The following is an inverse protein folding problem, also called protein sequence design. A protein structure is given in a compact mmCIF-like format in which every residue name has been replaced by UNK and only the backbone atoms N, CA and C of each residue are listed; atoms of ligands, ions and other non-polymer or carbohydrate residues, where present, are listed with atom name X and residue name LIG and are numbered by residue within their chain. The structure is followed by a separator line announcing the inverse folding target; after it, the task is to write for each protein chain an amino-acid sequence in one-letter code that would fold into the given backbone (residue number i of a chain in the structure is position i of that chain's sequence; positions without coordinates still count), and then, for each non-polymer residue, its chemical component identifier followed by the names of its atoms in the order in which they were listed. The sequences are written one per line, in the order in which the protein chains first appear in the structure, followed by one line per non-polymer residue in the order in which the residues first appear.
data_IF_399704362620
#
_entry.id   IF_399704362620
#
_cell.length_a   1.000
_cell.length_b   1.000
_cell.length_c   1.000
_cell.angle_alpha   90.00
_cell.angle_beta   90.00
_cell.angle_gamma   90.00
#
_symmetry.space_group_name_H-M   'P 1'
#
loop_
_entity.id
_entity.type
_entity.pdbx_description
1 polymer ?
#
# COMPACT_ATOMS: atom_id res chain seq x y z
N UNK A 1 -13.31 1.07 -2.79
CA UNK A 1 -12.38 -0.23 -2.98
C UNK A 1 -10.69 0.03 -2.57
N UNK A 2 -10.27 -0.62 -1.96
CA UNK A 2 -9.34 -0.51 -0.79
C UNK A 2 -8.05 -1.30 -1.87
N UNK A 3 -7.14 -0.72 -2.02
CA UNK A 3 -5.50 -1.03 -2.30
C UNK A 3 -4.87 -1.87 -1.28
N UNK A 4 -4.69 -2.58 -0.74
CA UNK A 4 -3.41 -2.89 0.45
C UNK A 4 -2.16 -3.35 -0.55
N UNK A 5 -1.13 -2.37 -0.38
CA UNK A 5 0.45 -3.18 -1.07
C UNK A 5 0.74 -3.94 0.49
N UNK A 6 1.20 -5.03 -0.27
CA UNK A 6 2.19 -5.76 0.91
C UNK A 6 3.54 -5.63 0.43
N UNK A 7 4.51 -5.30 1.36
CA UNK A 7 5.66 -5.26 1.17
C UNK A 7 6.43 -6.74 1.84
N UNK A 8 6.02 -7.83 1.43
CA UNK A 8 6.32 -9.07 1.86
C UNK A 8 6.30 -9.47 3.53
N UNK A 9 5.01 -9.36 4.20
CA UNK A 9 4.82 -8.37 5.58
C UNK A 9 4.17 -10.18 5.85
N UNK A 10 4.83 -10.66 7.15
CA UNK A 10 3.61 -11.88 8.41
C UNK A 10 2.35 -11.11 8.58
N UNK A 11 2.44 -10.19 8.79
CA UNK A 11 1.07 -9.53 9.61
C UNK A 11 -0.09 -9.12 8.50
N UNK A 12 0.50 -8.90 6.96
CA UNK A 12 -0.34 -8.22 6.05
C UNK A 12 -1.96 -9.01 5.71
N UNK A 13 -1.41 -10.45 6.80
CA UNK A 13 -3.23 -11.02 6.21
C UNK A 13 -3.98 -10.74 7.65
N UNK A 14 -3.44 -10.49 8.76
CA UNK A 14 -4.23 -9.77 9.99
C UNK A 14 -4.90 -8.47 9.09
N UNK A 15 -4.51 -7.47 8.65
CA UNK A 15 -4.59 -6.22 8.15
C UNK A 15 -5.70 -6.61 6.98
N UNK A 16 -5.44 -7.88 5.98
CA UNK A 16 -6.45 -8.04 4.94
C UNK A 16 -7.60 -8.78 5.58
N UNK A 17 -7.23 -9.34 6.93
CA UNK A 17 -8.67 -10.23 7.09
C UNK A 17 -10.07 -8.97 7.45
N UNK A 18 -8.84 -8.29 8.60
CA UNK A 18 -10.02 -6.78 8.73
C UNK A 18 -10.53 -5.87 7.76
N UNK A 19 -9.75 -5.38 6.84
CA UNK A 19 -10.05 -4.81 6.04
C UNK A 19 -11.06 -5.91 4.88
N UNK A 20 -11.08 -6.66 4.58
CA UNK A 20 -11.98 -7.68 3.74
C UNK A 20 -13.09 -7.76 4.59
N UNK A 21 -13.46 -7.50 5.66
CA UNK A 21 -14.88 -7.32 6.61
C UNK A 21 -15.09 -6.05 6.04
N UNK A 22 -14.53 -5.24 5.79
CA UNK A 22 -15.38 -3.66 5.73
C UNK A 22 -15.33 -3.16 4.26
N UNK A 23 -14.48 -3.69 3.29
CA UNK A 23 -14.53 -3.69 2.08
C UNK A 23 -14.55 -4.80 1.34
N UNK A 24 -15.55 -5.43 0.51
CA UNK A 24 -15.36 -6.91 -0.35
C UNK A 24 -14.59 -6.77 -1.08
N UNK A 25 -14.36 -5.68 -1.99
CA UNK A 25 -13.91 -5.42 -3.31
C UNK A 25 -12.17 -5.23 -2.91
N UNK A 26 -11.68 -5.57 -1.65
CA UNK A 26 -10.00 -5.39 -1.49
C UNK A 26 -9.44 -5.79 -2.71
N UNK A 27 -8.37 -5.32 -3.10
CA UNK A 27 -7.76 -5.75 -3.88
C UNK A 27 -5.71 -5.75 -3.12
N UNK A 28 -4.90 -6.84 -3.03
CA UNK A 28 -3.53 -7.24 -2.83
C UNK A 28 -2.87 -7.52 -3.54
N UNK A 29 -1.88 -6.30 -3.50
CA UNK A 29 -0.92 -6.24 -4.84
C UNK A 29 0.61 -6.39 -3.83
N UNK A 30 1.59 -7.18 -3.84
CA UNK A 30 2.88 -6.93 -3.75
C UNK A 30 3.46 -5.76 -4.42
N UNK A 31 5.04 -4.89 -3.78
CA UNK A 31 4.94 -3.79 -3.97
C UNK A 31 5.70 -3.96 -5.28
N UNK A 32 5.88 -4.95 -5.76
CA UNK A 32 6.89 -5.35 -7.01
C UNK A 32 5.91 -5.98 -7.86
N UNK A 33 4.49 -6.23 -7.87
CA UNK A 33 3.80 -6.59 -8.30
C UNK A 33 2.74 -5.69 -8.66
N UNK A 34 2.84 -4.52 -9.10
CA UNK A 34 1.86 -3.83 -9.60
C UNK A 34 2.38 -2.29 -9.70
N UNK A 35 2.09 -1.48 -10.92
CA UNK A 35 2.93 -0.39 -11.50
C UNK A 35 1.90 1.06 -11.09
N UNK A 36 2.52 2.06 -11.08
CA UNK A 36 1.72 3.48 -10.68
C UNK A 36 0.52 3.45 -11.86
N UNK A 37 1.15 3.28 -12.98
CA UNK A 37 0.08 2.88 -14.23
C UNK A 37 -1.31 2.42 -14.22
N UNK A 38 -0.86 0.64 -13.74
CA UNK A 38 -2.05 0.19 -13.41
C UNK A 38 -2.83 0.56 -11.65
N UNK A 39 -2.14 1.28 -10.88
CA UNK A 39 -2.75 1.88 -9.83
C UNK A 39 -3.84 3.27 -10.71
N UNK A 40 -3.38 4.13 -11.72
CA UNK A 40 -4.20 4.82 -11.99
C UNK A 40 -5.07 4.23 -12.87
N UNK A 41 -4.90 3.26 -13.70
CA UNK A 41 -6.12 2.49 -13.91
C UNK A 41 -7.29 1.86 -12.97
N UNK A 42 -6.82 1.66 -12.18
CA UNK A 42 -7.69 0.73 -11.11
C UNK A 42 -8.46 1.84 -10.42
N UNK A 43 -8.17 2.86 -10.37
CA UNK A 43 -8.30 4.28 -9.18
C UNK A 43 -8.94 3.56 -7.85
N UNK A 44 -8.39 3.39 -7.11
CA UNK A 44 -8.77 2.79 -5.84
C UNK A 44 -8.65 4.09 -4.84
N UNK A 45 -9.92 4.14 -4.08
CA UNK A 45 -10.41 5.04 -3.38
C UNK A 45 -9.59 5.27 -2.22
N UNK A 46 -8.91 4.48 -1.38
CA UNK A 46 -7.91 4.58 -0.41
C UNK A 46 -6.66 3.43 -0.66
N UNK A 47 -5.62 3.40 -0.34
CA UNK A 47 -4.43 3.05 -0.20
C UNK A 47 -3.81 2.64 1.18
N UNK A 48 -3.54 1.40 1.34
CA UNK A 48 -2.77 1.19 2.62
C UNK A 48 -1.64 0.58 2.51
N UNK A 49 -0.40 0.96 2.62
CA UNK A 49 0.85 0.17 2.82
C UNK A 49 1.34 -0.65 3.92
N UNK A 50 1.33 -1.91 3.57
CA UNK A 50 1.47 -2.73 5.23
C UNK A 50 3.10 -2.46 5.70
N UNK A 51 3.04 -2.99 6.56
CA UNK A 51 4.36 -3.44 7.31
C UNK A 51 5.11 -4.05 6.67
N UNK A 52 6.76 -4.37 6.93
CA UNK A 52 7.56 -5.05 5.98
C UNK A 52 9.23 -4.80 6.52
N UNK A 53 10.35 -5.59 6.16
CA UNK A 53 11.02 -5.84 6.79
C UNK A 53 12.02 -5.03 5.79
N UNK A 54 13.49 -4.44 6.70
CA UNK A 54 14.29 -3.28 6.06
C UNK A 54 13.89 -1.86 5.77
N UNK A 55 14.12 -0.92 5.51
CA UNK A 55 14.19 -0.01 5.24
C UNK A 55 13.36 0.70 4.31
N UNK A 56 12.98 1.93 4.19
CA UNK A 56 11.94 2.76 3.56
C UNK A 56 12.67 2.40 1.92
N UNK A 57 14.21 2.73 1.52
CA UNK A 57 14.61 2.29 1.05
C UNK A 57 13.80 1.66 -0.38
N UNK A 58 13.94 -0.05 0.36
CA UNK A 58 13.74 -1.35 0.08
C UNK A 58 12.14 -1.53 -0.22
N UNK A 59 11.11 -0.28 0.08
CA UNK A 59 9.71 -0.25 0.05
C UNK A 59 9.35 -0.59 -1.32
N UNK A 60 10.37 -1.12 -2.77
CA UNK A 60 9.60 -1.40 -3.71
C UNK A 60 8.95 0.53 -4.02
N UNK A 61 8.05 0.12 -5.11
CA UNK A 61 7.27 1.20 -5.50
C UNK A 61 6.38 2.20 -4.38
N UNK A 62 6.96 1.86 -3.70
CA UNK A 62 5.71 2.81 -2.38
C UNK A 62 5.89 4.12 -2.19
N UNK A 63 8.01 4.35 -2.52
CA UNK A 63 8.11 6.26 -2.29
C UNK A 63 7.05 6.37 -3.43
N UNK A 64 7.05 6.27 -4.62
CA UNK A 64 6.57 6.53 -6.40
C UNK A 64 5.05 6.63 -6.17
N UNK A 65 4.68 5.64 -5.25
CA UNK A 65 3.29 5.79 -5.17
C UNK A 65 3.09 7.10 -4.03
N UNK A 66 3.18 7.03 -3.57
CA UNK A 66 3.02 7.64 -2.17
C UNK A 66 3.16 9.52 -2.47
N UNK A 67 4.38 9.82 -3.58
CA UNK A 67 4.53 11.35 -3.99
C UNK A 67 3.68 11.29 -5.11
N UNK A 68 2.90 9.88 -6.31
CA UNK A 68 2.41 10.04 -7.40
C UNK A 68 0.46 10.63 -6.98
N UNK A 69 0.54 10.15 -5.38
CA UNK A 69 -1.20 10.28 -4.97
C UNK A 69 -1.72 10.76 -3.86
N UNK A 70 -0.71 11.07 -2.88
CA UNK A 70 -0.88 12.07 -1.94
C UNK A 70 -1.48 13.02 -1.62
N UNK A 71 -2.13 13.34 -2.62
CA UNK A 71 -2.75 14.68 -2.44
C UNK A 71 -4.31 14.51 -2.99
N UNK A 72 -4.52 12.90 -3.77
CA UNK A 72 -5.68 12.72 -4.50
C UNK A 72 -6.37 11.51 -3.65
N UNK A 73 -5.82 10.87 -3.40
CA UNK A 73 -5.92 9.15 -2.45
C UNK A 73 -5.81 8.75 -0.92
N UNK A 74 -6.36 9.31 0.27
CA UNK A 74 -5.98 8.70 1.01
C UNK A 74 -5.34 7.78 1.34
N UNK A 75 -3.61 7.73 2.29
CA UNK A 75 -3.01 6.99 2.24
C UNK A 75 -2.76 6.67 3.85
N UNK A 76 -3.10 5.09 4.56
CA UNK A 76 -2.43 4.66 5.53
C UNK A 76 -1.67 3.82 5.27
N UNK A 77 -0.11 4.29 5.90
CA UNK A 77 0.79 3.14 5.83
C UNK A 77 1.43 2.82 7.52
N UNK A 78 1.33 1.66 7.91
CA UNK A 78 1.43 0.61 9.13
C UNK A 78 3.52 0.59 8.88
N UNK A 79 3.93 0.69 10.25
CA UNK A 79 5.38 0.09 10.36
C UNK A 79 6.11 0.57 9.31
N UNK A 80 6.68 -0.08 8.25
CA UNK A 80 7.58 0.47 6.82
C UNK A 80 6.63 1.37 5.86
N UNK A 81 5.81 1.25 5.72
CA UNK A 81 4.44 2.31 5.41
C UNK A 81 4.23 3.25 5.98
N UNK A 82 4.70 3.38 7.29
CA UNK A 82 5.00 4.82 7.92
C UNK A 82 6.10 5.29 7.38
N UNK A 83 7.23 4.85 7.55
CA UNK A 83 8.40 5.33 7.16
C UNK A 83 8.63 5.63 6.10
N UNK A 84 7.85 5.21 4.87
CA UNK A 84 7.94 5.36 3.67
C UNK A 84 7.19 6.83 3.44
N UNK A 85 6.00 6.80 4.00
CA UNK A 85 5.60 8.30 4.10
C UNK A 85 6.63 9.02 4.67
N UNK A 86 6.74 9.09 5.70
CA UNK A 86 8.40 10.07 5.85
C UNK A 86 9.05 10.35 5.30
N UNK A 87 9.68 9.37 4.16
CA UNK A 87 10.46 9.84 3.43
C UNK A 87 10.54 10.19 2.08
N UNK A 88 9.12 10.07 1.83
CA UNK A 88 8.59 10.39 0.17
C UNK A 88 8.66 12.03 0.31
#
# INVERSE_FOLDING_TARGET
MILLVDNYDSFVYNIYQYVASIDKNLIVKRNDQISINEIKILKPDHIILSPGPKHPVDAGICIELIREFYKEIPILGICLGHQAIASA
#
